data_IF_320773356424
#
_entry.id   IF_320773356424
#
_cell.length_a   1.000
_cell.length_b   1.000
_cell.length_c   1.000
_cell.angle_alpha   90.00
_cell.angle_beta   90.00
_cell.angle_gamma   90.00
#
_symmetry.space_group_name_H-M   'P 1'
#
loop_
_entity.id
_entity.type
_entity.pdbx_description
1 polymer ?
#
# COMPACT_ATOMS: atom_id res chain seq x y z
N UNK A 1 -2.46 -25.33 -2.26
CA UNK A 1 -2.12 -23.97 -2.61
C UNK A 1 -1.84 -23.51 -3.88
N UNK A 2 -3.02 -22.61 -3.82
CA UNK A 2 -3.34 -22.17 -5.35
C UNK A 2 -3.00 -20.48 -5.39
N UNK A 3 -1.85 -20.24 -6.42
CA UNK A 3 -1.57 -19.01 -6.87
C UNK A 3 -2.78 -17.99 -7.53
N UNK A 4 -3.70 -17.06 -6.88
CA UNK A 4 -4.57 -16.92 -6.76
C UNK A 4 -3.96 -15.17 -7.74
N UNK A 5 -4.03 -14.36 -8.74
CA UNK A 5 -3.35 -13.39 -9.20
C UNK A 5 -2.00 -13.64 -8.71
N UNK A 6 -0.63 -12.68 -8.82
CA UNK A 6 0.21 -12.90 -8.02
C UNK A 6 0.61 -13.05 -6.62
N UNK A 7 -0.77 -13.81 -5.72
CA UNK A 7 -0.68 -13.66 -4.58
C UNK A 7 -0.41 -15.20 -4.15
N UNK A 8 0.34 -15.41 -3.41
CA UNK A 8 0.44 -16.48 -2.58
C UNK A 8 -1.16 -17.02 -1.50
N UNK A 9 -1.00 -18.38 -1.15
CA UNK A 9 -1.68 -18.95 -0.31
C UNK A 9 -1.28 -19.46 0.74
N UNK A 10 -0.12 -19.17 1.38
CA UNK A 10 0.56 -19.66 2.66
C UNK A 10 -0.37 -19.72 4.21
N UNK A 11 0.28 -19.44 5.42
CA UNK A 11 0.05 -19.21 6.52
C UNK A 11 -1.29 -18.17 6.94
N UNK A 12 -0.49 -17.13 6.41
CA UNK A 12 -2.02 -15.96 6.81
C UNK A 12 -3.09 -16.77 5.89
N UNK A 13 -3.00 -16.45 5.25
CA UNK A 13 -4.46 -16.72 3.94
C UNK A 13 -5.34 -18.00 4.19
N UNK A 14 -3.78 -18.93 4.17
CA UNK A 14 -4.68 -20.63 4.90
C UNK A 14 -5.49 -20.33 6.30
N UNK A 15 -4.88 -20.30 7.27
CA UNK A 15 -5.26 -20.01 8.32
C UNK A 15 -6.76 -19.51 8.30
N UNK A 16 -7.28 -18.58 7.80
CA UNK A 16 -8.49 -18.14 7.81
C UNK A 16 -9.99 -18.92 6.48
N UNK A 17 -9.18 -19.43 5.63
CA UNK A 17 -9.67 -20.28 4.53
C UNK A 17 -9.70 -19.07 3.08
N UNK A 18 -11.77 -19.05 2.60
CA UNK A 18 -11.16 -18.33 1.62
C UNK A 18 -11.92 -16.93 2.52
N UNK A 19 -11.16 -16.05 2.45
CA UNK A 19 -11.85 -14.50 3.11
C UNK A 19 -12.74 -14.54 2.58
N UNK A 20 -14.11 -13.69 2.88
CA UNK A 20 -15.16 -13.79 2.27
C UNK A 20 -15.14 -12.32 1.34
N UNK A 21 -14.73 -12.35 0.29
CA UNK A 21 -15.35 -11.22 -0.75
C UNK A 21 -16.60 -11.26 -0.70
N UNK A 22 -17.02 -9.50 -0.57
CA UNK A 22 -18.63 -9.51 -0.57
C UNK A 22 -19.69 -10.05 -0.71
N UNK A 23 -19.87 -11.20 -1.02
CA UNK A 23 -20.52 -12.37 -1.44
C UNK A 23 -20.12 -13.50 -1.19
N UNK A 24 -19.49 -14.38 -0.59
CA UNK A 24 -19.08 -15.52 -0.32
C UNK A 24 -20.28 -16.02 0.80
N UNK A 25 -21.21 -16.98 0.23
CA UNK A 25 -22.02 -18.09 0.85
C UNK A 25 -22.56 -19.12 0.03
N UNK A 26 -22.45 -19.42 -1.42
CA UNK A 26 -23.61 -20.41 -2.06
C UNK A 26 -22.23 -20.74 -3.38
N UNK A 27 -22.99 -22.20 -3.87
CA UNK A 27 -22.20 -22.69 -4.59
C UNK A 27 -22.17 -22.22 -6.12
N UNK A 28 -20.53 -22.49 -6.06
CA UNK A 28 -19.94 -22.05 -7.72
C UNK A 28 -20.99 -22.02 -9.17
N UNK A 29 -21.65 -23.24 -9.12
CA UNK A 29 -22.28 -23.86 -10.30
C UNK A 29 -24.09 -23.58 -10.29
N UNK A 30 -24.31 -23.19 -9.30
CA UNK A 30 -26.02 -22.70 -8.92
C UNK A 30 -26.27 -21.48 -8.44
N UNK A 31 -25.70 -20.36 -7.96
CA UNK A 31 -26.49 -19.28 -7.37
C UNK A 31 -27.31 -18.80 -6.83
N UNK A 32 -28.08 -17.74 -6.49
CA UNK A 32 -29.64 -17.71 -5.62
C UNK A 32 -30.19 -17.52 -6.79
N UNK A 33 -31.12 -17.95 -6.55
CA UNK A 33 -32.57 -17.54 -7.71
C UNK A 33 -33.08 -16.65 -6.50
N UNK A 34 -32.94 -14.95 -7.38
CA UNK A 34 -33.51 -14.15 -7.22
C UNK A 34 -34.05 -13.57 -8.55
N UNK A 35 -35.13 -13.50 -8.59
CA UNK A 35 -35.26 -12.84 -10.35
C UNK A 35 -34.73 -11.86 -11.15
N UNK A 36 -34.65 -13.59 -12.10
CA UNK A 36 -35.26 -13.42 -13.91
C UNK A 36 -33.78 -12.68 -14.45
N UNK A 37 -32.64 -11.95 -13.97
CA UNK A 37 -31.61 -11.57 -14.36
C UNK A 37 -29.70 -12.51 -13.83
N UNK A 38 -29.75 -13.09 -15.00
CA UNK A 38 -28.51 -14.16 -14.59
C UNK A 38 -27.10 -13.44 -14.11
N UNK A 39 -27.22 -13.07 -12.59
CA UNK A 39 -25.65 -12.75 -12.34
C UNK A 39 -25.05 -13.48 -11.95
N UNK A 40 -24.12 -14.29 -12.54
CA UNK A 40 -23.15 -14.73 -12.23
C UNK A 40 -22.13 -14.20 -11.13
N UNK A 41 -21.55 -15.14 -10.02
CA UNK A 41 -20.80 -14.36 -8.77
C UNK A 41 -19.70 -13.40 -9.49
N UNK A 42 -20.04 -11.81 -8.91
CA UNK A 42 -19.46 -10.85 -9.28
C UNK A 42 -17.73 -11.32 -9.01
N UNK A 43 -17.18 -12.00 -10.25
CA UNK A 43 -15.82 -12.00 -10.09
C UNK A 43 -15.28 -11.17 -11.11
N UNK A 44 -14.62 -10.09 -9.87
CA UNK A 44 -13.11 -8.94 -9.79
C UNK A 44 -13.59 -7.67 -10.80
N UNK A 45 -14.75 -7.50 -11.28
CA UNK A 45 -14.85 -6.03 -11.99
C UNK A 45 -15.84 -5.06 -10.94
N UNK A 46 -16.12 -5.27 -9.73
CA UNK A 46 -17.04 -4.77 -8.49
C UNK A 46 -16.12 -4.40 -7.33
N UNK A 47 -15.43 -4.65 -7.11
CA UNK A 47 -14.68 -4.71 -5.54
C UNK A 47 -13.47 -4.33 -5.91
N UNK A 48 -13.15 -3.48 -4.93
CA UNK A 48 -11.86 -3.21 -5.16
C UNK A 48 -10.47 -4.52 -5.47
N UNK A 49 -9.54 -4.20 -6.11
CA UNK A 49 -8.57 -5.59 -6.28
C UNK A 49 -8.26 -5.81 -5.23
N UNK A 50 -7.75 -5.40 -3.85
CA UNK A 50 -6.77 -5.40 -3.24
C UNK A 50 -7.09 -5.23 -1.87
N UNK A 51 -8.71 -5.47 -1.43
CA UNK A 51 -9.97 -5.66 -0.33
C UNK A 51 -9.22 -7.01 0.36
N UNK A 52 -9.27 -8.15 -0.40
CA UNK A 52 -8.80 -9.43 0.48
C UNK A 52 -7.87 -9.57 1.02
N UNK A 53 -7.04 -8.71 0.49
CA UNK A 53 -5.47 -9.04 1.48
C UNK A 53 -5.55 -8.09 2.77
N UNK A 54 -6.49 -7.30 3.02
CA UNK A 54 -6.45 -6.70 4.26
C UNK A 54 -7.56 -7.34 4.93
N UNK A 55 -8.55 -7.93 4.64
CA UNK A 55 -9.42 -9.03 5.18
C UNK A 55 -8.57 -10.29 5.42
N UNK A 56 -7.42 -10.65 5.00
CA UNK A 56 -6.89 -11.58 5.70
C UNK A 56 -6.29 -11.75 6.94
N UNK A 57 -5.41 -9.91 6.62
CA UNK A 57 -4.37 -9.27 7.86
C UNK A 57 -5.72 -9.05 8.93
N UNK A 58 -6.57 -8.78 8.94
CA UNK A 58 -7.32 -8.22 9.85
C UNK A 58 -7.90 -9.63 10.73
N UNK A 59 -8.21 -10.67 9.53
CA UNK A 59 -8.96 -12.13 10.55
C UNK A 59 -7.52 -12.14 10.86
N UNK A 60 -6.30 -12.80 10.59
CA UNK A 60 -5.39 -13.73 10.90
C UNK A 60 -5.11 -12.66 12.44
N UNK A 61 -4.99 -11.29 12.84
CA UNK A 61 -5.31 -10.75 14.00
C UNK A 61 -6.14 -11.47 14.96
N UNK A 62 -7.55 -11.87 14.69
CA UNK A 62 -9.01 -12.15 15.91
C UNK A 62 -8.15 -13.63 15.87
N UNK A 63 -7.57 -14.00 14.90
CA UNK A 63 -7.29 -15.84 15.02
C UNK A 63 -5.92 -16.25 15.84
N UNK A 64 -5.26 -15.37 16.20
CA UNK A 64 -4.30 -15.65 16.92
C UNK A 64 -3.50 -16.90 16.64
N UNK A 65 -2.59 -16.63 16.01
CA UNK A 65 -1.45 -17.69 15.27
C UNK A 65 0.11 -17.88 16.24
N UNK A 66 -0.27 -18.92 16.79
CA UNK A 66 1.07 -19.51 17.79
C UNK A 66 1.91 -19.91 16.87
N UNK A 67 1.42 -20.75 15.99
CA UNK A 67 2.37 -21.84 15.11
C UNK A 67 1.71 -21.89 13.94
N UNK A 68 2.63 -22.44 12.74
CA UNK A 68 2.65 -22.52 11.45
C UNK A 68 3.45 -23.12 11.38
N UNK A 69 2.73 -24.82 10.14
CA UNK A 69 3.31 -25.40 9.60
C UNK A 69 2.75 -25.62 7.96
N UNK A 70 3.56 -25.74 7.48
CA UNK A 70 3.27 -25.05 5.72
C UNK A 70 4.27 -26.43 5.09
N UNK A 71 3.36 -27.64 4.45
CA UNK A 71 3.85 -28.92 3.95
C UNK A 71 3.82 -29.04 2.62
N UNK A 72 2.81 -28.03 1.88
CA UNK A 72 2.51 -28.57 0.38
C UNK A 72 2.42 -27.27 -0.21
N UNK A 73 3.44 -26.81 -0.61
CA UNK A 73 4.24 -25.29 -1.43
C UNK A 73 4.04 -26.37 -2.74
N UNK A 74 3.10 -25.66 -3.81
CA UNK A 74 3.02 -26.29 -4.89
C UNK A 74 1.72 -25.20 -5.49
N UNK A 75 1.86 -25.09 -7.38
CA UNK A 75 1.64 -24.35 -8.01
C UNK A 75 1.20 -25.21 -9.42
N UNK A 76 0.11 -24.46 -10.36
CA UNK A 76 0.36 -24.74 -11.71
C UNK A 76 0.58 -22.93 -12.39
N UNK A 77 1.53 -23.40 -13.31
CA UNK A 77 3.02 -22.72 -13.66
C UNK A 77 2.02 -22.07 -14.80
N UNK A 78 2.07 -20.99 -15.29
CA UNK A 78 1.33 -20.57 -16.58
C UNK A 78 0.53 -20.40 -16.42
N UNK A 79 -0.43 -21.23 -15.71
CA UNK A 79 -1.76 -20.94 -15.84
C UNK A 79 -3.12 -21.54 -15.08
N UNK A 80 -4.51 -21.12 -14.72
CA UNK A 80 -5.06 -21.15 -14.21
C UNK A 80 -5.79 -22.54 -13.64
N UNK A 81 -5.36 -23.43 -14.44
CA UNK A 81 -6.16 -24.68 -14.66
C UNK A 81 -4.49 -25.86 -15.26
N UNK A 82 -5.23 -26.89 -14.80
CA UNK A 82 -4.20 -28.13 -15.06
C UNK A 82 -4.56 -28.28 -16.37
N UNK A 83 -2.98 -28.24 -17.32
CA UNK A 83 -2.31 -28.50 -18.79
C UNK A 83 -2.30 -30.16 -18.64
N UNK A 84 -3.57 -30.97 -19.76
CA UNK A 84 -2.69 -32.37 -19.73
C UNK A 84 -2.21 -32.88 -20.65
N UNK A 85 -1.10 -33.45 -21.20
CA UNK A 85 -0.47 -34.15 -21.88
C UNK A 85 -0.70 -35.79 -21.84
N UNK A 86 -1.19 -36.59 -22.51
CA UNK A 86 -1.65 -37.64 -22.02
C UNK A 86 -1.72 -38.11 -20.68
N UNK A 87 -2.65 -37.42 -20.17
CA UNK A 87 -3.04 -38.19 -18.93
C UNK A 87 -2.75 -36.97 -17.99
N UNK A 88 -1.75 -36.55 -17.87
CA UNK A 88 -0.38 -36.45 -16.80
C UNK A 88 -0.55 -34.67 -16.81
N UNK A 89 -0.40 -34.14 -16.04
CA UNK A 89 -0.77 -32.96 -15.39
C UNK A 89 0.81 -32.29 -15.51
N UNK A 90 1.06 -31.10 -16.86
CA UNK A 90 2.44 -30.96 -16.99
C UNK A 90 2.54 -29.36 -16.73
N UNK A 91 2.07 -28.74 -16.09
CA UNK A 91 2.20 -27.56 -15.53
C UNK A 91 2.31 -27.37 -13.86
N UNK A 92 2.33 -28.73 -13.41
CA UNK A 92 2.12 -28.91 -11.76
C UNK A 92 3.47 -28.89 -11.05
N UNK A 93 3.83 -28.01 -10.55
CA UNK A 93 5.17 -27.51 -9.78
C UNK A 93 4.75 -28.01 -8.11
N UNK A 94 5.26 -29.18 -7.77
CA UNK A 94 5.20 -29.65 -5.84
C UNK A 94 7.14 -29.27 -5.32
N UNK A 95 6.70 -28.32 -4.12
CA UNK A 95 8.31 -28.94 -3.77
C UNK A 95 7.77 -29.96 -2.85
N UNK A 96 8.99 -30.66 -2.39
CA UNK A 96 8.67 -31.46 -1.00
C UNK A 96 9.68 -30.63 0.13
N UNK A 97 8.93 -29.59 0.41
CA UNK A 97 9.50 -29.36 1.63
C UNK A 97 8.65 -28.86 2.71
N UNK A 98 8.52 -29.15 3.52
CA UNK A 98 8.05 -29.21 5.29
C UNK A 98 8.76 -27.47 5.69
N UNK A 99 8.03 -26.22 5.87
CA UNK A 99 8.36 -25.37 6.94
C UNK A 99 7.49 -25.22 8.16
N UNK A 100 7.85 -24.89 9.03
CA UNK A 100 7.48 -24.28 10.25
C UNK A 100 7.79 -23.18 10.77
N UNK A 101 6.82 -22.20 11.56
CA UNK A 101 7.73 -21.28 11.86
C UNK A 101 6.18 -20.94 13.29
N UNK A 102 7.22 -19.89 14.52
CA UNK A 102 6.19 -19.68 15.43
C UNK A 102 5.87 -18.37 15.05
N UNK A 103 6.31 -17.95 13.73
CA UNK A 103 6.11 -16.07 13.12
C UNK A 103 5.32 -16.73 11.92
N UNK A 104 3.98 -16.40 11.39
CA UNK A 104 3.05 -16.48 10.56
C UNK A 104 3.86 -15.83 9.56
N UNK A 105 3.88 -14.34 9.60
CA UNK A 105 4.51 -13.38 8.42
C UNK A 105 5.95 -14.15 7.72
N UNK A 106 7.06 -14.45 8.96
CA UNK A 106 8.06 -15.22 8.35
C UNK A 106 8.23 -16.44 7.69
N UNK A 107 6.94 -16.94 8.23
CA UNK A 107 6.62 -18.14 7.32
C UNK A 107 6.21 -18.09 5.96
N UNK A 108 5.45 -17.21 5.88
CA UNK A 108 5.03 -16.01 4.49
C UNK A 108 6.09 -16.28 3.72
N UNK A 109 6.61 -14.68 4.34
CA UNK A 109 8.00 -14.24 3.68
C UNK A 109 9.16 -15.30 3.00
N UNK A 110 9.52 -16.16 4.09
CA UNK A 110 10.00 -17.57 3.48
C UNK A 110 9.54 -18.54 2.36
N UNK A 111 8.03 -18.79 2.60
CA UNK A 111 7.32 -19.75 1.41
C UNK A 111 7.34 -18.71 -0.12
N UNK A 112 7.26 -17.37 -0.13
CA UNK A 112 7.54 -16.61 -1.12
C UNK A 112 8.83 -16.65 -1.86
N UNK A 113 10.02 -16.90 -0.93
CA UNK A 113 11.48 -16.98 -1.52
C UNK A 113 11.60 -18.01 -1.88
N UNK A 114 10.87 -19.57 -1.60
CA UNK A 114 11.03 -20.87 -1.85
C UNK A 114 10.62 -21.14 -2.95
N UNK A 115 9.42 -19.79 -3.69
CA UNK A 115 9.00 -20.00 -4.72
C UNK A 115 9.33 -18.70 -5.84
N UNK A 116 10.52 -18.30 -5.39
CA UNK A 116 11.54 -17.14 -5.97
C UNK A 116 10.37 -15.77 -6.13
N UNK A 117 9.74 -16.10 -5.41
CA UNK A 117 8.49 -14.42 -5.58
C UNK A 117 9.20 -13.28 -4.47
N UNK A 118 9.36 -12.20 -4.81
CA UNK A 118 9.51 -11.37 -3.49
C UNK A 118 7.49 -11.34 -2.69
N UNK A 119 8.69 -11.58 -1.14
CA UNK A 119 7.43 -11.25 -0.14
C UNK A 119 7.07 -9.93 -0.17
N UNK A 120 7.75 -8.71 -0.92
CA UNK A 120 7.41 -7.31 -0.59
C UNK A 120 6.48 -6.85 -1.93
N UNK A 121 6.13 -7.71 -2.58
CA UNK A 121 5.36 -8.31 -3.72
C UNK A 121 4.05 -8.22 -2.95
N UNK A 122 3.89 -9.08 -2.00
CA UNK A 122 2.97 -9.76 -1.39
C UNK A 122 2.08 -8.49 -0.41
N UNK A 123 1.15 -8.29 -0.99
CA UNK A 123 0.22 -7.18 -0.07
C UNK A 123 -0.22 -7.76 1.35
N UNK A 124 -0.51 -9.26 1.22
CA UNK A 124 -1.01 -9.63 2.72
C UNK A 124 0.19 -9.87 3.67
N UNK A 125 1.51 -9.83 3.07
CA UNK A 125 2.88 -9.74 4.05
C UNK A 125 3.03 -8.18 4.49
N UNK A 126 3.30 -7.66 3.65
CA UNK A 126 3.70 -6.10 3.92
C UNK A 126 2.52 -5.32 4.54
N UNK A 127 1.23 -5.62 4.92
CA UNK A 127 0.22 -5.09 5.48
C UNK A 127 0.28 -5.93 7.12
N UNK A 128 0.84 -6.89 7.09
CA UNK A 128 0.91 -7.63 8.34
C UNK A 128 1.83 -7.38 8.71
N UNK A 129 2.72 -7.15 8.68
CA UNK A 129 4.37 -6.83 9.22
C UNK A 129 3.97 -5.10 9.34
N UNK A 130 3.13 -4.29 8.97
CA UNK A 130 2.71 -2.87 8.95
C UNK A 130 2.19 -2.49 10.22
N UNK A 131 1.74 -4.15 10.77
CA UNK A 131 0.22 -4.42 11.72
C UNK A 131 1.08 -4.74 13.41
N UNK A 132 2.01 -5.40 12.92
CA UNK A 132 2.99 -6.12 14.07
C UNK A 132 3.01 -7.24 13.98
N UNK A 133 1.81 -7.92 13.01
CA UNK A 133 2.04 -9.40 13.25
C UNK A 133 2.57 -10.25 13.35
N UNK A 134 3.58 -10.09 12.71
CA UNK A 134 5.05 -10.76 12.22
C UNK A 134 6.32 -10.61 11.71
N UNK A 135 7.02 -10.90 11.22
CA UNK A 135 7.96 -9.90 10.47
C UNK A 135 8.36 -10.37 8.77
N UNK A 136 8.37 -9.46 7.84
CA UNK A 136 8.65 -9.57 6.62
C UNK A 136 10.18 -9.46 6.45
N UNK A 137 10.94 -9.34 7.57
CA UNK A 137 12.90 -8.45 7.52
C UNK A 137 13.50 -9.78 7.40
N UNK A 138 14.41 -10.18 6.38
CA UNK A 138 14.86 -11.08 6.11
C UNK A 138 15.91 -11.33 7.10
N UNK A 139 16.98 -9.80 7.66
CA UNK A 139 17.29 -9.87 8.68
C UNK A 139 16.83 -10.81 10.34
N UNK A 140 16.02 -11.10 10.60
CA UNK A 140 14.92 -10.83 11.41
C UNK A 140 14.62 -12.60 11.45
N UNK A 141 15.02 -13.41 10.16
CA UNK A 141 14.28 -14.35 9.82
C UNK A 141 15.68 -15.15 10.29
N UNK A 142 15.66 -15.97 11.17
CA UNK A 142 16.18 -17.22 11.74
C UNK A 142 16.26 -18.57 10.68
N UNK A 143 16.93 -18.96 9.65
CA UNK A 143 16.47 -20.00 9.02
C UNK A 143 17.26 -21.35 10.04
N UNK A 144 16.64 -22.10 10.07
CA UNK A 144 17.20 -23.52 10.85
C UNK A 144 16.92 -24.91 10.08
N UNK A 145 17.98 -25.75 9.54
CA UNK A 145 17.62 -26.61 8.56
C UNK A 145 18.73 -26.16 7.25
N UNK A 146 17.54 -26.51 6.12
CA UNK A 146 18.42 -26.61 4.72
C UNK A 146 18.08 -24.64 4.33
N UNK A 147 19.29 -24.25 3.98
CA UNK A 147 18.82 -22.98 3.77
C UNK A 147 17.68 -22.59 2.26
N UNK A 148 17.67 -21.32 2.10
CA UNK A 148 16.96 -20.97 1.42
C UNK A 148 17.31 -21.42 -0.27
N UNK A 149 18.74 -21.08 -0.37
CA UNK A 149 18.75 -21.34 -1.53
C UNK A 149 19.42 -22.75 -2.28
N UNK A 150 19.47 -23.59 -1.24
CA UNK A 150 19.51 -24.83 -1.92
C UNK A 150 18.13 -25.25 -1.69
N UNK A 151 16.94 -24.81 -1.55
CA UNK A 151 15.73 -25.58 -1.52
C UNK A 151 15.07 -24.57 -2.68
N UNK A 152 14.94 -23.80 -2.64
CA UNK A 152 14.28 -22.68 -3.49
C UNK A 152 13.96 -23.68 -5.09
N UNK A 153 12.77 -23.21 -5.80
CA UNK A 153 12.38 -23.41 -6.70
C UNK A 153 11.69 -22.36 -7.55
N UNK A 154 12.64 -21.88 -8.52
CA UNK A 154 12.09 -20.28 -9.57
C UNK A 154 10.69 -20.96 -10.34
N UNK A 155 9.34 -20.53 -9.93
CA UNK A 155 8.26 -20.96 -10.18
C UNK A 155 7.81 -19.80 -11.39
N UNK A 156 7.10 -20.24 -12.60
CA UNK A 156 6.89 -19.39 -13.77
C UNK A 156 5.56 -18.95 -13.31
N UNK A 157 5.64 -17.96 -13.40
CA UNK A 157 4.51 -16.67 -13.60
C UNK A 157 3.84 -16.90 -14.24
N UNK A 158 2.33 -17.04 -14.79
CA UNK A 158 1.80 -16.64 -15.84
C UNK A 158 1.95 -15.20 -16.72
N UNK A 159 2.49 -15.29 -17.73
CA UNK A 159 2.34 -13.64 -18.30
C UNK A 159 1.57 -12.69 -18.29
N UNK A 160 1.22 -11.82 -17.43
CA UNK A 160 0.38 -10.88 -17.32
C UNK A 160 0.55 -10.08 -18.52
N UNK A 161 -0.33 -9.39 -19.25
CA UNK A 161 -0.70 -8.86 -20.05
C UNK A 161 -1.39 -7.55 -19.70
N UNK A 162 -1.59 -7.37 -18.42
CA UNK A 162 -1.74 -6.14 -17.63
C UNK A 162 -0.82 -5.63 -16.55
N UNK A 163 0.22 -6.40 -16.69
CA UNK A 163 1.61 -6.11 -15.56
C UNK A 163 0.67 -5.95 -13.90
N UNK A 164 -0.18 -7.28 -13.97
CA UNK A 164 0.07 -6.96 -12.50
C UNK A 164 0.65 -7.87 -12.04
N UNK A 165 2.23 -7.48 -11.87
CA UNK A 165 3.30 -8.18 -11.12
C UNK A 165 3.62 -7.16 -9.53
N UNK A 166 3.42 -8.23 -8.32
CA UNK A 166 3.68 -7.18 -7.44
C UNK A 166 2.99 -6.15 -7.17
N UNK A 167 3.76 -5.72 -5.92
CA UNK A 167 3.21 -4.53 -5.13
C UNK A 167 4.35 -2.75 -5.74
N UNK A 168 3.43 -1.52 -6.53
CA UNK A 168 4.19 -0.85 -6.26
C UNK A 168 4.70 0.05 -5.23
N UNK A 169 4.94 1.38 -5.31
CA UNK A 169 5.26 2.10 -3.83
C UNK A 169 4.46 2.60 -4.06
N UNK A 170 3.50 2.25 -2.39
CA UNK A 170 2.42 3.24 -2.07
C UNK A 170 2.95 4.03 -0.59
N UNK A 171 3.62 4.38 -0.44
CA UNK A 171 4.02 5.33 0.43
C UNK A 171 4.84 6.22 0.31
N UNK A 172 3.92 7.73 0.05
CA UNK A 172 4.24 8.86 -0.65
C UNK A 172 3.73 10.12 0.26
N UNK A 173 4.53 11.37 0.08
CA UNK A 173 4.18 12.74 -0.11
C UNK A 173 3.88 12.83 -0.75
N UNK A 174 3.10 13.94 -1.13
CA UNK A 174 2.39 14.44 -2.17
C UNK A 174 2.38 16.55 -1.65
N UNK A 175 2.76 17.27 -2.92
CA UNK A 175 2.27 18.60 -3.07
C UNK A 175 1.67 18.99 -4.27
N UNK A 176 0.79 20.35 -4.12
CA UNK A 176 -0.23 20.52 -5.01
C UNK A 176 -1.57 20.62 -4.57
N UNK A 177 -2.67 20.90 -5.10
CA UNK A 177 -2.82 20.77 -6.69
C UNK A 177 -2.09 22.55 -7.25
N UNK A 178 -1.21 22.19 -8.29
CA UNK A 178 -0.65 23.57 -8.75
C UNK A 178 -1.72 24.04 -9.76
N UNK A 179 -2.50 25.07 -9.80
CA UNK A 179 -3.01 25.63 -10.99
C UNK A 179 -2.65 25.76 -12.31
N UNK A 180 -2.31 25.08 -13.57
CA UNK A 180 -1.97 25.57 -14.54
C UNK A 180 -2.63 26.98 -15.37
N UNK A 181 -3.43 27.30 -14.85
CA UNK A 181 -3.51 28.78 -15.93
C UNK A 181 -3.25 29.64 -16.19
N UNK A 182 -3.06 30.38 -17.33
CA UNK A 182 -2.06 31.00 -18.17
C UNK A 182 -0.33 30.32 -17.99
N UNK A 183 -0.61 29.25 -17.85
CA UNK A 183 0.52 28.69 -18.20
C UNK A 183 0.70 27.62 -19.47
N UNK A 184 1.89 28.09 -20.20
CA UNK A 184 1.76 27.53 -21.71
C UNK A 184 2.03 25.92 -22.00
N UNK A 185 3.11 25.84 -21.18
CA UNK A 185 3.87 24.22 -21.18
C UNK A 185 3.93 24.14 -19.68
N UNK A 186 2.82 23.68 -18.93
CA UNK A 186 2.85 23.77 -17.60
C UNK A 186 3.90 21.97 -16.93
N UNK A 187 3.78 20.94 -17.91
CA UNK A 187 4.74 20.01 -17.20
C UNK A 187 6.24 20.29 -17.25
N UNK A 188 6.93 21.16 -18.18
CA UNK A 188 7.77 21.84 -17.89
C UNK A 188 8.22 23.03 -17.29
N UNK A 189 6.27 23.54 -16.82
CA UNK A 189 7.23 25.04 -15.75
C UNK A 189 7.40 24.38 -14.44
N UNK A 190 8.27 24.76 -13.48
CA UNK A 190 9.15 25.10 -12.34
C UNK A 190 7.80 25.28 -11.22
N UNK A 191 6.78 24.62 -10.60
CA UNK A 191 6.24 25.00 -9.73
C UNK A 191 6.95 24.55 -8.77
N UNK A 192 7.92 23.91 -8.27
CA UNK A 192 8.74 23.70 -7.26
C UNK A 192 9.91 24.43 -7.23
N UNK A 193 11.01 25.47 -6.49
CA UNK A 193 12.08 25.84 -6.52
C UNK A 193 12.99 24.79 -6.59
N UNK A 194 13.71 24.62 -7.69
CA UNK A 194 15.28 22.96 -7.73
C UNK A 194 14.70 21.73 -7.47
N UNK A 195 13.76 21.46 -8.51
CA UNK A 195 12.85 20.20 -8.64
C UNK A 195 13.92 19.08 -7.98
N UNK A 196 15.05 18.85 -8.99
CA UNK A 196 16.07 18.02 -8.86
C UNK A 196 17.01 17.76 -7.46
N UNK A 197 16.78 19.19 -6.70
CA UNK A 197 17.49 18.88 -5.32
C UNK A 197 16.23 18.58 -4.20
N UNK A 198 15.16 18.91 -4.32
CA UNK A 198 14.72 18.45 -3.50
C UNK A 198 14.75 17.61 -2.64
N UNK A 199 14.30 17.78 -1.38
CA UNK A 199 14.44 16.85 -0.05
C UNK A 199 13.33 17.05 0.97
N UNK A 200 12.14 17.18 0.62
CA UNK A 200 11.15 17.69 1.43
C UNK A 200 10.71 16.73 2.84
N UNK A 201 10.06 17.42 3.66
CA UNK A 201 10.25 17.01 4.98
C UNK A 201 8.38 16.58 4.79
N UNK A 202 7.70 15.88 5.21
CA UNK A 202 6.48 15.64 5.73
C UNK A 202 5.72 16.49 6.53
N UNK A 203 4.74 17.12 6.05
CA UNK A 203 3.62 18.37 6.54
C UNK A 203 4.55 19.62 6.34
N UNK A 204 5.51 19.72 5.94
CA UNK A 204 5.98 21.04 5.56
C UNK A 204 6.13 22.08 4.38
N UNK A 205 6.03 23.15 4.03
CA UNK A 205 6.39 23.85 3.25
C UNK A 205 5.12 23.15 1.61
N UNK A 206 4.33 22.45 1.68
CA UNK A 206 3.03 22.33 1.48
C UNK A 206 2.86 20.75 0.96
N UNK A 207 3.90 19.94 1.24
CA UNK A 207 3.87 18.86 1.30
C UNK A 207 2.63 18.16 2.39
N UNK A 208 2.13 17.13 1.95
CA UNK A 208 1.30 16.47 2.99
C UNK A 208 1.87 15.59 4.13
N UNK A 209 1.39 15.43 4.99
CA UNK A 209 1.95 14.41 5.87
C UNK A 209 2.17 13.07 5.24
N UNK A 210 3.58 11.82 5.58
CA UNK A 210 3.20 10.73 5.23
C UNK A 210 1.67 10.27 4.64
N UNK A 211 1.63 9.41 3.31
CA UNK A 211 0.74 8.68 2.94
C UNK A 211 0.64 7.54 2.34
N UNK A 212 -0.22 7.05 2.92
CA UNK A 212 -0.72 5.01 2.19
C UNK A 212 -0.85 4.82 1.27
N UNK A 213 -0.99 4.95 -0.12
CA UNK A 213 -1.95 4.72 -0.84
C UNK A 213 -2.34 3.08 -0.76
N UNK A 214 -4.37 2.23 -0.56
CA UNK A 214 -4.21 1.05 -0.68
C UNK A 214 -4.04 0.85 -2.06
N UNK A 215 -3.77 1.01 -3.09
CA UNK A 215 -3.23 0.30 -4.51
C UNK A 215 -2.41 0.95 -4.95
N UNK A 216 -1.96 0.01 -6.12
CA UNK A 216 -0.40 0.59 -6.81
C UNK A 216 -1.06 1.47 -8.01
N UNK A 217 -2.06 2.13 -8.44
CA UNK A 217 -2.39 2.99 -9.01
C UNK A 217 -2.79 4.53 -7.99
N UNK A 218 -1.72 5.15 -7.99
CA UNK A 218 -1.96 6.21 -7.19
C UNK A 218 -3.08 6.97 -7.52
N UNK A 219 -4.33 6.90 -6.87
CA UNK A 219 -4.98 7.68 -7.32
C UNK A 219 -5.31 9.16 -6.49
N UNK A 220 -4.90 9.96 -7.08
CA UNK A 220 -4.52 11.70 -7.19
C UNK A 220 -5.91 12.54 -7.44
N UNK A 221 -6.82 11.61 -8.13
CA UNK A 221 -7.92 12.41 -8.25
C UNK A 221 -8.76 12.48 -7.36
N UNK A 222 -8.92 11.35 -6.47
CA UNK A 222 -9.74 11.32 -5.01
C UNK A 222 -9.01 11.68 -3.93
N UNK A 223 -7.57 11.97 -3.88
CA UNK A 223 -6.79 12.79 -2.89
C UNK A 223 -6.84 14.62 -2.75
N UNK A 224 -6.89 14.71 -4.33
CA UNK A 224 -6.97 16.60 -4.95
C UNK A 224 -9.19 16.33 -5.29
N UNK A 225 -9.72 16.55 -4.60
CA UNK A 225 -11.44 16.52 -5.09
C UNK A 225 -11.86 16.84 -6.20
N UNK A 226 -10.79 15.90 -7.52
CA UNK A 226 -11.84 15.78 -8.66
C UNK A 226 -11.49 16.90 -9.28
N UNK A 227 -9.98 17.69 -8.80
CA UNK A 227 -10.13 18.80 -10.05
C UNK A 227 -9.40 18.25 -10.78
N UNK A 228 -9.01 19.44 -12.01
CA UNK A 228 -8.46 19.70 -13.18
C UNK A 228 -7.51 20.76 -13.29
N UNK A 229 -6.81 20.49 -14.60
CA UNK A 229 -5.98 21.80 -14.96
C UNK A 229 -4.82 21.84 -13.68
N UNK A 230 -4.51 20.83 -13.45
CA UNK A 230 -3.24 20.93 -12.27
C UNK A 230 -2.16 20.37 -12.58
N UNK A 231 -1.25 20.63 -11.72
CA UNK A 231 0.03 19.79 -11.68
C UNK A 231 0.44 19.13 -10.04
N UNK A 232 0.72 17.88 -10.04
CA UNK A 232 1.27 17.92 -8.18
C UNK A 232 2.24 17.21 -8.75
N UNK A 233 2.89 16.54 -7.48
CA UNK A 233 3.96 16.46 -7.75
C UNK A 233 3.88 14.92 -6.14
N UNK A 234 4.89 13.95 -6.40
CA UNK A 234 4.68 13.00 -5.59
C UNK A 234 5.76 12.55 -5.41
N UNK A 235 6.69 12.18 -3.80
CA UNK A 235 7.87 12.23 -3.63
C UNK A 235 7.80 10.83 -2.54
N UNK A 236 8.86 10.31 -2.72
CA UNK A 236 9.48 9.26 -1.95
C UNK A 236 10.87 8.82 -1.59
N UNK A 237 11.26 8.84 -0.47
CA UNK A 237 12.47 7.99 -0.52
C UNK A 237 12.66 6.07 -0.94
N UNK A 238 13.74 5.56 -1.06
CA UNK A 238 13.69 4.30 -1.22
C UNK A 238 14.95 3.82 -0.83
N UNK A 239 15.50 2.60 -0.18
CA UNK A 239 16.83 2.33 0.15
C UNK A 239 17.10 0.87 -0.38
N UNK A 240 17.92 0.69 -1.37
CA UNK A 240 18.35 -0.28 -1.83
C UNK A 240 19.25 -0.77 -0.94
N UNK A 241 19.96 -2.52 -1.02
CA UNK A 241 21.34 -2.97 -0.77
C UNK A 241 22.47 -2.54 -1.54
N UNK A 242 22.33 -2.21 -2.78
CA UNK A 242 23.42 -2.50 -3.60
C UNK A 242 23.00 -1.26 -4.66
N UNK A 243 24.55 -1.03 -5.10
CA UNK A 243 24.48 -0.92 -6.55
C UNK A 243 23.92 -1.43 -7.61
N UNK A 244 22.82 -1.20 -8.40
CA UNK A 244 22.75 -1.90 -10.01
C UNK A 244 21.64 -0.81 -10.55
N UNK A 245 21.43 -1.54 -11.73
CA UNK A 245 20.56 -1.28 -12.74
C UNK A 245 19.23 -1.72 -12.40
N UNK A 246 18.02 -1.02 -12.58
CA UNK A 246 16.39 -0.94 -11.33
C UNK A 246 15.51 -1.09 -12.94
N UNK A 247 15.13 -1.89 -13.15
CA UNK A 247 14.11 -1.69 -14.18
C UNK A 247 12.24 -1.10 -13.90
N UNK A 248 12.07 0.35 -14.42
CA UNK A 248 10.91 0.41 -13.86
C UNK A 248 9.79 0.70 -14.54
N UNK A 249 8.85 0.49 -14.00
CA UNK A 249 7.76 0.36 -14.86
C UNK A 249 6.70 1.09 -14.55
N UNK A 250 6.20 1.98 -15.50
CA UNK A 250 5.79 3.44 -15.47
C UNK A 250 4.42 3.53 -16.39
N UNK A 251 3.42 4.04 -15.33
CA UNK A 251 2.25 4.34 -16.17
C UNK A 251 1.27 5.23 -15.75
N UNK A 252 0.80 5.98 -16.77
CA UNK A 252 -0.33 7.45 -16.68
C UNK A 252 -0.64 7.62 -17.49
N UNK A 253 -1.61 8.06 -17.75
CA UNK A 253 -2.70 8.66 -18.61
C UNK A 253 -2.12 9.66 -19.62
N UNK A 254 -1.70 10.53 -18.63
CA UNK A 254 -0.86 11.99 -18.69
C UNK A 254 0.77 12.40 -18.58
N UNK A 255 0.74 13.48 -19.13
CA UNK A 255 2.53 14.05 -19.13
C UNK A 255 2.85 13.86 -17.30
N UNK A 256 4.28 12.93 -17.37
CA UNK A 256 4.63 12.71 -16.39
C UNK A 256 5.82 12.62 -16.43
N UNK A 257 6.79 13.25 -15.21
CA UNK A 257 7.98 13.17 -15.32
C UNK A 257 8.49 12.79 -13.84
N UNK A 258 9.77 12.07 -14.21
CA UNK A 258 10.48 11.36 -12.79
C UNK A 258 11.79 11.49 -12.89
N UNK A 259 12.33 11.79 -11.79
CA UNK A 259 13.52 12.41 -11.28
C UNK A 259 14.26 11.17 -10.05
N UNK A 260 15.24 11.13 -10.13
CA UNK A 260 16.16 9.62 -9.92
C UNK A 260 17.25 10.16 -9.01
N UNK A 261 17.19 10.70 -8.07
CA UNK A 261 18.34 11.22 -7.13
C UNK A 261 18.74 12.47 -8.02
N UNK A 262 17.55 13.31 -8.45
CA UNK A 262 18.05 14.48 -8.94
C UNK A 262 18.53 14.42 -10.58
N UNK A 263 18.60 13.23 -11.01
CA UNK A 263 18.41 13.03 -12.68
C UNK A 263 16.96 12.89 -13.15
N UNK A 264 17.05 13.50 -14.15
CA UNK A 264 15.59 13.10 -15.07
C UNK A 264 15.37 11.86 -15.61
N UNK A 265 14.82 11.02 -15.45
CA UNK A 265 14.72 9.53 -16.20
C UNK A 265 13.72 9.10 -17.12
N UNK A 266 12.65 10.02 -16.62
CA UNK A 266 12.15 9.75 -17.07
C UNK A 266 10.87 11.36 -17.72
N UNK A 267 10.74 11.44 -18.92
CA UNK A 267 10.01 12.32 -19.39
C UNK A 267 8.77 12.27 -20.58
N UNK A 268 7.45 12.19 -20.28
CA UNK A 268 6.49 11.52 -21.18
C UNK A 268 5.43 13.15 -20.99
N UNK A 269 5.86 13.46 -22.13
CA UNK A 269 4.29 14.92 -22.25
C UNK A 269 3.79 15.40 -23.37
N UNK A 270 2.70 14.00 -23.38
CA UNK A 270 1.36 13.87 -23.83
C UNK A 270 0.70 13.09 -23.28
N UNK A 271 -0.65 12.63 -24.24
CA UNK A 271 -1.85 11.95 -23.91
C UNK A 271 -1.98 10.50 -24.31
N UNK A 272 -2.08 9.27 -23.41
CA UNK A 272 -2.62 8.63 -24.17
C UNK A 272 -3.36 7.38 -22.81
N UNK A 273 -4.00 6.43 -23.26
CA UNK A 273 -5.04 5.68 -22.55
C UNK A 273 -3.81 4.84 -21.72
N UNK A 274 -4.45 4.59 -20.59
CA UNK A 274 -4.32 4.17 -19.23
C UNK A 274 -5.12 3.26 -19.04
N UNK A 275 -5.51 2.15 -19.18
CA UNK A 275 -7.02 1.62 -18.82
C UNK A 275 -7.12 0.93 -17.51
N UNK A 276 -7.25 0.87 -16.87
CA UNK A 276 -7.68 0.52 -15.61
C UNK A 276 -7.05 -1.15 -15.13
N UNK A 277 -7.26 -1.91 -16.21
CA UNK A 277 -6.66 -2.84 -15.95
C UNK A 277 -5.14 -3.15 -15.99
N UNK A 278 -4.45 -2.22 -16.41
CA UNK A 278 -3.19 -1.84 -17.06
C UNK A 278 -2.39 -1.41 -16.22
N UNK A 279 -1.09 -1.70 -15.35
CA UNK A 279 -0.33 -1.42 -14.03
C UNK A 279 0.87 -0.54 -14.62
N UNK A 280 1.50 -0.66 -15.88
CA UNK A 280 2.23 -0.04 -16.91
C UNK A 280 2.05 0.22 -18.14
N UNK A 281 2.56 1.15 -18.90
CA UNK A 281 2.90 1.30 -20.64
C UNK A 281 4.02 1.37 -20.55
N UNK A 282 4.71 1.79 -19.77
CA UNK A 282 6.44 2.12 -20.08
C UNK A 282 7.15 1.17 -19.45
N UNK A 283 8.48 0.66 -19.58
CA UNK A 283 9.42 0.18 -18.79
C UNK A 283 10.73 0.60 -19.55
N UNK A 284 11.78 1.38 -18.26
CA UNK A 284 12.54 1.81 -18.40
C UNK A 284 13.77 1.74 -17.26
N UNK A 285 15.17 1.51 -18.09
CA UNK A 285 16.72 1.35 -17.03
C UNK A 285 16.84 2.16 -16.50
N UNK A 286 17.18 2.68 -15.08
CA UNK A 286 18.32 3.57 -14.45
C UNK A 286 18.96 3.01 -13.46
N UNK A 287 20.08 3.58 -13.02
CA UNK A 287 20.49 3.24 -11.89
C UNK A 287 20.05 3.34 -10.80
N UNK A 288 20.32 2.59 -9.67
CA UNK A 288 20.26 3.04 -8.39
C UNK A 288 21.28 2.42 -7.50
N UNK A 289 21.47 3.24 -6.16
CA UNK A 289 22.71 3.56 -5.35
C UNK A 289 22.02 3.03 -4.66
N UNK A 290 23.39 2.09 -3.73
CA UNK A 290 23.54 1.31 -2.19
C UNK A 290 22.72 2.63 -1.04
N UNK A 291 22.24 2.27 -0.67
CA UNK A 291 21.59 3.37 1.12
C UNK A 291 20.23 4.13 -0.06
N UNK A 292 20.09 5.01 0.45
CA UNK A 292 19.34 6.06 0.34
C UNK A 292 19.44 6.42 -1.12
N UNK A 293 18.00 6.47 -2.06
CA UNK A 293 17.41 7.19 -3.36
C UNK A 293 16.58 8.03 -2.67
N UNK A 294 16.12 9.21 -4.06
CA UNK A 294 15.40 9.84 -4.00
C UNK A 294 14.61 9.76 -5.09
N UNK A 295 13.63 9.70 -5.11
CA UNK A 295 12.28 9.55 -6.08
C UNK A 295 11.10 10.87 -6.15
N UNK A 296 11.48 11.26 -7.06
CA UNK A 296 10.08 12.59 -7.50
C UNK A 296 8.95 11.97 -8.50
N UNK A 297 7.99 12.28 -8.55
CA UNK A 297 7.51 11.61 -9.84
C UNK A 297 6.56 13.24 -9.97
N UNK A 298 6.35 14.00 -10.59
CA UNK A 298 5.48 15.37 -11.52
C UNK A 298 4.87 14.53 -12.12
N UNK A 299 3.30 14.84 -12.27
CA UNK A 299 1.84 14.68 -13.24
C UNK A 299 1.62 15.44 -13.26
N UNK A 300 0.79 16.09 -14.50
CA UNK A 300 -0.30 16.79 -15.42
C UNK A 300 -1.53 15.92 -15.07
N UNK A 301 -2.60 16.85 -15.14
CA UNK A 301 -4.17 16.91 -14.59
C UNK A 301 -5.14 17.62 -15.79
N UNK A 302 -5.15 17.42 -17.17
CA UNK A 302 -5.81 18.23 -17.96
C UNK A 302 -7.39 17.64 -17.78
N UNK A 303 -7.36 15.88 -17.98
CA UNK A 303 -8.49 14.97 -18.35
C UNK A 303 -8.33 13.55 -17.63
N UNK A 304 -8.95 12.65 -18.17
CA UNK A 304 -9.23 11.08 -17.86
C UNK A 304 -9.05 11.19 -15.88
N UNK A 305 -8.58 10.32 -15.65
CA UNK A 305 -8.54 9.80 -14.53
C UNK A 305 -7.52 9.79 -13.31
N UNK A 306 -6.60 11.16 -13.53
CA UNK A 306 -5.71 11.20 -12.68
C UNK A 306 -5.09 10.32 -11.88
N UNK A 307 -4.24 9.67 -12.01
CA UNK A 307 -3.51 8.15 -11.43
C UNK A 307 -2.39 7.92 -11.74
N UNK A 308 -1.13 7.53 -11.11
CA UNK A 308 -0.37 7.11 -11.70
C UNK A 308 0.10 5.77 -11.35
N UNK A 309 0.92 4.41 -11.82
CA UNK A 309 1.88 3.76 -11.19
C UNK A 309 2.91 3.77 -11.47
N UNK A 310 3.81 3.13 -10.70
CA UNK A 310 5.43 3.21 -10.18
C UNK A 310 5.74 1.84 -9.65
N UNK A 311 6.54 1.27 -9.99
CA UNK A 311 7.00 -0.16 -9.65
C UNK A 311 8.52 0.00 -10.03
N UNK A 312 9.52 -0.19 -9.45
CA UNK A 312 11.20 -0.79 -9.12
C UNK A 312 11.43 -2.20 -8.97
N UNK A 313 11.73 -2.89 -10.27
CA UNK A 313 11.94 -4.38 -10.15
C UNK A 313 13.61 -4.55 -10.66
N UNK A 314 14.20 -5.53 -10.48
CA UNK A 314 14.90 -6.67 -10.88
C UNK A 314 14.92 -6.27 -12.45
N UNK A 315 15.76 -6.23 -13.40
CA UNK A 315 15.80 -6.15 -14.57
C UNK A 315 16.10 -7.76 -14.83
N UNK A 316 14.68 -8.44 -15.54
CA UNK A 316 14.63 -9.71 -15.95
C UNK A 316 13.50 -10.08 -17.63
N UNK A 317 14.87 -10.71 -18.41
CA UNK A 317 14.16 -10.41 -20.07
C UNK A 317 13.31 -11.87 -20.35
N UNK A 318 12.80 -12.41 -19.33
CA UNK A 318 12.27 -13.76 -19.35
C UNK A 318 10.43 -13.41 -18.76
N UNK A 319 9.59 -12.92 -19.43
CA UNK A 319 7.88 -12.78 -18.96
C UNK A 319 7.59 -13.78 -17.68
N UNK A 320 8.27 -14.82 -17.86
CA UNK A 320 7.59 -15.57 -16.46
C UNK A 320 7.81 -15.66 -15.17
N UNK A 321 8.99 -14.68 -14.93
CA UNK A 321 9.92 -14.83 -14.00
C UNK A 321 9.53 -13.27 -13.72
N UNK A 322 9.58 -12.07 -14.87
CA UNK A 322 9.63 -10.56 -14.54
C UNK A 322 9.17 -10.15 -13.41
N UNK A 323 9.21 -8.68 -12.90
CA UNK A 323 8.14 -8.20 -12.15
C UNK A 323 8.33 -8.38 -10.71
N UNK A 324 9.39 -8.92 -10.11
CA UNK A 324 9.98 -9.20 -9.01
C UNK A 324 10.29 -7.48 -8.78
N UNK A 325 9.60 -6.47 -7.42
CA UNK A 325 10.66 -5.99 -7.08
C UNK A 325 11.95 -5.88 -6.88
N UNK A 326 12.96 -5.00 -6.77
CA UNK A 326 14.32 -5.40 -6.38
C UNK A 326 14.29 -5.66 -4.70
N UNK A 327 15.21 -7.10 -4.66
CA UNK A 327 15.44 -7.83 -3.26
C UNK A 327 15.85 -6.48 -2.33
N UNK A 328 15.22 -6.54 -1.12
CA UNK A 328 15.40 -5.41 0.00
C UNK A 328 14.62 -4.07 -0.11
N UNK A 329 14.41 -3.58 -1.05
CA UNK A 329 14.09 -2.39 -1.58
C UNK A 329 13.38 -2.06 -0.36
N UNK A 330 12.85 -0.95 0.22
CA UNK A 330 11.98 -0.30 1.43
C UNK A 330 12.02 1.52 0.83
N UNK A 331 10.76 1.61 1.37
CA UNK A 331 10.13 2.92 0.69
C UNK A 331 10.16 3.62 1.92
N UNK A 332 10.01 4.77 2.05
CA UNK A 332 10.09 6.05 3.14
C UNK A 332 9.38 6.93 2.54
N UNK A 333 8.79 7.71 4.06
CA UNK A 333 8.34 9.06 3.02
C UNK A 333 9.40 10.59 3.79
N UNK A 334 10.60 9.83 4.44
CA UNK A 334 11.42 10.95 4.90
C UNK A 334 12.82 10.21 5.30
N UNK A 335 13.75 11.08 4.98
CA UNK A 335 15.35 10.55 5.04
C UNK A 335 15.32 10.29 6.35
N UNK A 336 16.41 8.90 6.25
CA UNK A 336 17.50 8.81 7.06
C UNK A 336 17.79 9.63 8.30
N UNK A 337 18.44 10.89 7.09
CA UNK A 337 19.39 11.90 7.87
C UNK A 337 18.52 13.08 8.21
N UNK A 338 17.34 12.98 8.48
CA UNK A 338 16.10 13.96 9.24
C UNK A 338 16.11 13.80 10.30
N UNK A 339 17.31 13.89 11.64
CA UNK A 339 17.04 13.61 12.91
C UNK A 339 17.56 15.15 12.94
N UNK A 340 16.89 16.53 13.29
CA UNK A 340 16.80 17.73 13.43
C UNK A 340 16.63 18.68 12.32
N UNK A 341 15.74 19.42 12.10
CA UNK A 341 15.83 20.83 12.06
C UNK A 341 14.20 21.42 12.08
N UNK A 342 14.30 21.35 13.30
CA UNK A 342 13.12 22.56 13.69
C UNK A 342 12.85 23.98 12.65
N UNK A 343 12.08 23.68 11.47
CA UNK A 343 11.65 25.26 11.17
C UNK A 343 10.75 25.99 11.65
N UNK A 344 10.52 27.17 11.57
CA UNK A 344 9.29 27.98 12.12
C UNK A 344 8.05 27.71 11.29
N UNK A 345 7.30 27.66 12.10
CA UNK A 345 5.25 27.42 11.83
C UNK A 345 4.95 28.44 10.44
N UNK A 346 4.80 27.60 9.17
CA UNK A 346 3.91 28.57 8.41
C UNK A 346 2.53 28.24 8.66
N UNK A 347 1.87 29.68 8.70
CA UNK A 347 0.16 29.49 8.50
C UNK A 347 -0.45 28.50 7.89
N UNK A 348 -1.25 27.25 7.89
CA UNK A 348 -2.02 26.86 6.83
C UNK A 348 -3.09 27.21 7.15
N UNK A 349 -3.94 27.80 6.23
CA UNK A 349 -5.09 28.30 6.10
C UNK A 349 -6.65 27.66 5.89
N UNK A 350 -6.48 26.52 6.38
CA UNK A 350 -7.24 25.34 6.13
C UNK A 350 -7.69 24.33 7.52
N UNK A 351 -8.67 23.99 7.50
CA UNK A 351 -8.86 22.69 8.92
C UNK A 351 -8.44 21.68 8.19
N UNK A 352 -7.78 20.54 8.91
CA UNK A 352 -7.22 19.69 8.70
C UNK A 352 -7.44 18.47 9.76
N UNK A 353 -7.89 17.55 9.69
CA UNK A 353 -8.14 16.41 10.21
C UNK A 353 -7.20 15.42 9.90
N UNK A 354 -5.50 15.03 9.94
CA UNK A 354 -5.01 14.03 9.96
C UNK A 354 -5.16 12.92 10.40
N UNK A 355 -4.31 11.70 9.77
CA UNK A 355 -5.07 10.32 10.27
C UNK A 355 -4.56 9.97 11.43
N UNK A 356 -5.14 9.02 12.06
CA UNK A 356 -5.03 8.40 13.50
C UNK A 356 -3.55 7.06 13.29
N UNK A 357 -2.80 7.82 14.15
CA UNK A 357 -0.65 7.00 14.22
C UNK A 357 -0.69 7.07 15.03
N UNK A 358 -0.35 5.48 15.54
CA UNK A 358 0.02 4.30 14.89
C UNK A 358 -1.83 3.75 14.73
N UNK A 359 -2.19 3.45 13.48
CA UNK A 359 -3.07 2.35 13.25
C UNK A 359 -3.03 1.38 12.55
N UNK A 360 -3.14 0.16 12.94
CA UNK A 360 -3.66 -0.46 14.56
C UNK A 360 -3.06 0.08 15.80
N UNK A 361 -2.86 0.18 16.53
CA UNK A 361 -2.47 0.93 18.16
C UNK A 361 -2.64 -0.22 19.09
N UNK A 362 -1.03 -0.38 20.06
CA UNK A 362 -1.41 -1.22 21.63
C UNK A 362 -1.55 -0.03 22.70
N UNK A 363 -0.86 1.11 22.60
CA UNK A 363 -1.22 2.25 24.02
C UNK A 363 -1.10 3.71 23.79
N UNK A 364 -1.46 4.13 22.58
CA UNK A 364 -1.55 5.19 22.27
C UNK A 364 -1.41 5.45 20.51
N UNK A 365 -2.89 6.30 20.07
CA UNK A 365 -3.10 6.63 19.00
C UNK A 365 -3.18 8.04 19.34
N UNK A 366 -2.71 8.69 17.96
CA UNK A 366 -2.41 9.94 18.10
C UNK A 366 -3.12 10.70 16.50
N UNK A 367 -3.92 11.57 16.30
CA UNK A 367 -4.35 12.69 15.01
C UNK A 367 -4.00 13.92 15.52
N UNK A 368 -3.58 14.58 14.60
CA UNK A 368 -3.22 15.99 14.51
C UNK A 368 -4.51 16.62 13.92
N UNK A 369 -4.31 17.67 14.31
CA UNK A 369 -5.43 18.90 13.90
C UNK A 369 -5.07 19.74 13.41
N UNK A 370 -5.96 20.61 12.69
CA UNK A 370 -5.15 22.29 12.29
C UNK A 370 -5.96 22.68 12.13
N UNK A 371 -6.44 24.08 12.39
CA UNK A 371 -7.41 24.83 13.16
C UNK A 371 -7.22 26.11 12.40
N UNK A 372 -7.55 26.71 11.55
CA UNK A 372 -7.12 27.95 10.54
C UNK A 372 -7.44 29.33 11.68
N UNK A 373 -8.26 28.98 12.31
CA UNK A 373 -8.84 29.70 12.94
C UNK A 373 -9.21 29.48 14.34
N UNK A 374 -9.62 30.38 16.26
CA UNK A 374 -9.76 29.77 17.28
C UNK A 374 -11.27 29.16 17.22
N UNK A 375 -11.53 27.47 16.96
CA UNK A 375 -12.58 27.45 17.03
C UNK A 375 -13.50 26.68 18.02
N UNK A 376 -14.59 26.43 18.50
CA UNK A 376 -14.73 25.25 19.55
C UNK A 376 -14.75 23.78 18.30
N UNK A 377 -13.96 22.84 19.46
CA UNK A 377 -13.54 21.37 18.86
C UNK A 377 -14.11 20.43 19.75
N UNK A 378 -14.98 19.36 19.56
CA UNK A 378 -14.75 17.86 20.08
C UNK A 378 -14.63 16.81 19.41
N UNK A 379 -13.88 15.77 20.47
CA UNK A 379 -13.59 14.91 19.81
C UNK A 379 -14.09 13.52 21.28
N UNK A 380 -14.24 12.69 20.13
CA UNK A 380 -15.62 11.51 21.09
C UNK A 380 -15.27 10.17 19.98
N UNK A 381 -14.80 9.09 21.29
CA UNK A 381 -14.84 7.59 20.73
C UNK A 381 -15.76 6.80 21.11
N UNK A 382 -16.27 6.34 19.69
CA UNK A 382 -17.47 5.15 19.55
C UNK A 382 -17.14 3.82 19.38
N UNK A 383 -18.13 2.98 20.07
CA UNK A 383 -17.46 1.21 19.47
C UNK A 383 -18.47 1.01 18.39
N UNK A 384 -18.97 0.05 17.26
CA UNK A 384 -19.22 -0.83 16.64
C UNK A 384 -20.84 -0.52 16.64
N UNK A 385 -21.60 -0.14 17.49
CA UNK A 385 -22.96 -0.50 18.06
C UNK A 385 -23.26 1.40 18.27
N UNK A 386 -22.14 2.61 17.89
CA UNK A 386 -22.41 3.71 17.96
C UNK A 386 -22.88 4.38 19.41
N UNK A 387 -22.49 3.70 20.72
CA UNK A 387 -22.64 4.47 21.85
C UNK A 387 -21.12 4.45 21.58
N UNK A 388 -21.14 5.86 22.37
CA UNK A 388 -19.97 6.30 22.89
C UNK A 388 -19.84 6.01 24.63
N UNK A 389 -17.89 5.83 24.10
CA UNK A 389 -17.00 5.51 24.55
C UNK A 389 -16.38 6.04 25.85
N UNK A 390 -15.72 7.27 25.18
CA UNK A 390 -14.73 8.38 25.72
C UNK A 390 -14.95 9.85 25.26
N UNK A 391 -15.16 10.71 25.83
CA UNK A 391 -14.66 11.86 25.17
C UNK A 391 -13.16 12.12 25.43
N UNK A 392 -12.35 12.48 24.51
CA UNK A 392 -11.35 13.30 24.00
C UNK A 392 -10.95 14.20 24.65
N UNK A 393 -11.80 15.42 23.94
CA UNK A 393 -11.64 16.45 24.12
C UNK A 393 -12.87 17.46 24.14
N UNK A 394 -13.51 18.52 24.25
CA UNK A 394 -14.59 19.06 24.82
C UNK A 394 -14.62 21.07 24.63
N UNK A 395 -13.60 21.23 24.00
CA UNK A 395 -13.31 22.57 24.16
C UNK A 395 -13.09 23.88 23.15
N UNK A 396 -13.20 25.14 23.33
CA UNK A 396 -12.41 26.20 22.35
C UNK A 396 -10.85 26.02 22.62
N UNK A 397 -10.48 25.66 21.13
CA UNK A 397 -8.96 25.62 21.06
C UNK A 397 -8.45 26.98 19.83
N UNK A 398 -7.58 26.91 20.30
CA UNK A 398 -6.44 28.21 19.38
C UNK A 398 -5.88 28.26 17.72
N UNK A 399 -6.25 28.94 16.97
CA UNK A 399 -5.74 28.63 15.93
C UNK A 399 -4.34 27.78 15.85
N UNK A 400 -4.23 26.80 14.85
CA UNK A 400 -3.01 26.34 14.79
C UNK A 400 -2.89 24.67 14.57
N UNK A 401 -1.75 24.24 15.01
CA UNK A 401 -1.60 22.34 14.48
C UNK A 401 -1.77 22.33 16.40
N UNK A 402 -2.85 21.14 16.84
CA UNK A 402 -2.92 19.95 17.79
C UNK A 402 -2.82 18.67 17.67
N UNK A 403 -2.89 18.21 18.50
CA UNK A 403 -2.50 16.87 18.81
C UNK A 403 -3.84 16.12 19.74
N UNK A 404 -5.06 15.62 18.90
CA UNK A 404 -5.64 14.51 19.73
C UNK A 404 -5.20 13.49 19.85
N UNK A 405 -5.40 12.82 21.57
CA UNK A 405 -4.49 11.51 21.93
C UNK A 405 -5.83 10.38 22.55
N UNK A 406 -5.72 9.18 22.03
CA UNK A 406 -6.48 8.26 22.86
C UNK A 406 -5.70 7.05 23.36
N UNK A 407 -5.71 6.98 24.30
CA UNK A 407 -5.04 5.62 24.98
C UNK A 407 -5.75 4.15 24.87
N UNK A 408 -6.85 4.24 24.48
CA UNK A 408 -7.70 2.55 24.43
C UNK A 408 -8.33 2.34 25.98
N UNK A 409 -8.47 3.54 26.57
CA UNK A 409 -9.63 3.22 27.43
C UNK A 409 -10.64 4.03 27.40
N UNK A 410 -11.79 3.85 28.35
CA UNK A 410 -13.24 4.39 28.44
C UNK A 410 -12.98 5.56 29.28
N UNK A 411 -14.35 6.41 29.45
CA UNK A 411 -14.74 7.28 30.37
C UNK A 411 -13.91 7.27 32.05
N UNK A 412 -13.98 5.99 32.55
CA UNK A 412 -13.57 5.17 34.02
C UNK A 412 -12.37 4.73 34.00
N UNK A 413 -11.43 5.10 32.59
CA UNK A 413 -9.97 5.01 32.51
C UNK A 413 -9.70 3.43 32.69
N UNK A 414 -10.78 2.62 32.30
CA UNK A 414 -11.22 1.42 32.21
C UNK A 414 -10.35 1.01 30.96
N UNK A 415 -9.30 0.34 30.96
CA UNK A 415 -8.79 -0.22 29.29
C UNK A 415 -9.81 -1.34 28.68
N UNK A 416 -9.88 -0.87 27.41
CA UNK A 416 -11.00 -1.76 26.57
C UNK A 416 -10.26 -2.63 25.95
N UNK A 417 -11.31 -3.68 25.56
CA UNK A 417 -10.28 -4.70 25.04
C UNK A 417 -10.07 -4.54 23.69
N UNK A 418 -9.63 -5.22 22.56
CA UNK A 418 -9.04 -5.22 21.07
C UNK A 418 -10.07 -5.13 20.54
N UNK A 419 -10.50 -3.88 19.46
CA UNK A 419 -11.49 -3.88 18.41
C UNK A 419 -11.14 -2.92 17.69
N UNK A 420 -12.66 -2.46 16.70
CA UNK A 420 -12.96 -1.39 16.35
C UNK A 420 -13.05 -0.47 16.70
N UNK A 421 -12.84 0.90 16.56
CA UNK A 421 -13.79 2.31 17.27
C UNK A 421 -13.23 3.20 16.27
N UNK A 422 -14.29 4.09 16.78
CA UNK A 422 -14.12 5.31 15.70
C UNK A 422 -14.19 6.70 16.52
N UNK A 423 -13.59 7.13 16.08
CA UNK A 423 -12.97 9.15 17.05
C UNK A 423 -14.05 9.47 15.47
N UNK A 424 -15.20 10.46 16.63
CA UNK A 424 -15.60 11.36 15.83
C UNK A 424 -15.17 12.77 16.40
N UNK A 425 -14.58 13.89 15.80
CA UNK A 425 -14.11 15.22 15.66
C UNK A 425 -15.14 16.01 14.78
N UNK A 426 -15.75 16.70 16.13
CA UNK A 426 -16.41 17.45 15.38
C UNK A 426 -16.00 19.24 15.35
N UNK A 427 -16.80 19.91 14.32
CA UNK A 427 -16.10 21.49 14.58
C UNK A 427 -17.12 22.30 13.85
N UNK A 428 -17.08 23.67 14.03
CA UNK A 428 -17.61 24.65 13.11
C UNK A 428 -17.11 24.00 11.21
N UNK A 429 -16.56 23.74 11.18
CA UNK A 429 -16.13 22.72 9.32
C UNK A 429 -17.20 21.47 9.56
N UNK A 430 -17.67 20.99 10.37
CA UNK A 430 -18.51 19.70 10.56
C UNK A 430 -18.11 18.37 11.23
N UNK A 431 -18.33 17.25 10.69
CA UNK A 431 -18.05 15.83 11.32
C UNK A 431 -17.30 15.11 10.69
N UNK A 432 -15.64 14.73 11.23
CA UNK A 432 -14.88 13.87 10.47
C UNK A 432 -14.60 12.82 11.79
N UNK A 433 -14.68 11.57 10.92
CA UNK A 433 -14.55 10.14 11.38
C UNK A 433 -13.18 9.96 11.13
N UNK A 434 -12.91 8.98 11.86
CA UNK A 434 -11.47 8.29 12.28
C UNK A 434 -11.78 7.05 12.51
N UNK A 435 -11.53 5.76 11.66
CA UNK A 435 -11.63 4.17 12.01
C UNK A 435 -10.37 3.97 12.68
N UNK A 436 -10.42 3.59 14.25
CA UNK A 436 -8.86 3.01 15.00
C UNK A 436 -9.23 1.95 15.35
N UNK A 437 -8.29 0.93 15.21
CA UNK A 437 -7.78 -0.75 15.63
C UNK A 437 -7.55 -0.52 16.58
N UNK A 438 -7.51 -0.85 18.48
CA UNK A 438 -7.30 -1.29 19.17
C UNK A 438 -6.56 -2.73 19.34
N UNK A 439 -5.36 -3.19 19.81
CA UNK A 439 -4.54 -3.97 19.75
C UNK A 439 -4.16 -4.16 20.46
N UNK A 440 -4.26 -4.83 21.93
CA UNK A 440 -3.68 -5.52 23.00
C UNK A 440 -2.87 -6.62 22.67
#
# INVERSE_FOLDING_TARGET
MKIHTVGMTCALKNQIGLAPCSKYGFSKTAGVPQNGYTTKLTHHSQAPKHWTDKEIVDLSMLAGIDFVLVDAIACLELAKTAERRNGIITNFVRMNTILASSDPVAADHVCARLMDLNPDDMEHITLAERIGLGTNRAEDIQIVGASIESTTKRFKKSPANTGEYGQGNRDWIVNGPFSIENIDDPINFPFLNNEAALAPVPGKAGWSEALYFTDDRIDLRSYFEKTRNIVSYAFAYFETPRDQIAEFWLGSDEAMKIWLNGELIYDYDSIRSFGNDLFYLEKIDAPVIAGENRLLVKTLHKFGSYDFSLNICEPENNSNYDGNRIWGLRFKTSSSATRIQSGEPYHISSFIVGHAYPNPFNHQVRMRVHLPETEHVSAEVYNLQGRKIKTLLNQTMPAGDHSISWDGTNENAGMLPSGTFFIRIHSAHGDFYRKVLLVK
#
